data_IF_628698957043
#
_entry.id   IF_628698957043
#
_cell.length_a   1.000
_cell.length_b   1.000
_cell.length_c   1.000
_cell.angle_alpha   90.00
_cell.angle_beta   90.00
_cell.angle_gamma   90.00
#
_symmetry.space_group_name_H-M   'P 1'
#
loop_
_entity.id
_entity.type
_entity.pdbx_description
1 polymer ?
#
# COMPACT_ATOMS: atom_id res chain seq x y z
N UNK A 1 -0.63 -12.86 -15.67
CA UNK A 1 -1.14 -12.93 -14.14
C UNK A 1 -0.26 -13.12 -12.98
N UNK A 2 1.17 -13.57 -13.79
CA UNK A 2 2.31 -13.59 -12.54
C UNK A 2 2.43 -11.75 -12.79
N UNK A 3 2.90 -11.18 -13.81
CA UNK A 3 2.75 -9.99 -13.78
C UNK A 3 2.04 -9.03 -13.04
N UNK A 4 0.59 -8.97 -12.87
CA UNK A 4 -0.39 -8.76 -12.24
C UNK A 4 -0.01 -9.17 -10.64
N UNK A 5 0.59 -10.08 -10.06
CA UNK A 5 0.52 -10.26 -8.80
C UNK A 5 2.27 -9.79 -8.15
N UNK A 6 3.34 -9.64 -9.06
CA UNK A 6 4.15 -8.60 -9.14
C UNK A 6 3.74 -7.52 -8.89
N UNK A 7 3.01 -7.02 -10.22
CA UNK A 7 2.24 -5.70 -9.69
C UNK A 7 1.68 -4.74 -8.79
N UNK A 8 1.15 -5.75 -7.81
CA UNK A 8 0.08 -6.25 -6.28
C UNK A 8 1.30 -5.78 -5.28
N UNK A 9 2.12 -6.54 -5.22
CA UNK A 9 3.18 -6.95 -4.47
C UNK A 9 3.83 -5.16 -4.52
N UNK A 10 4.38 -5.12 -5.76
CA UNK A 10 5.37 -3.58 -5.66
C UNK A 10 4.48 -2.53 -5.20
N UNK A 11 3.50 -2.45 -5.28
CA UNK A 11 2.24 -1.41 -4.96
C UNK A 11 2.08 -1.27 -3.15
N UNK A 12 2.50 -2.68 -2.91
CA UNK A 12 2.26 -2.93 -1.23
C UNK A 12 3.73 -2.41 -0.87
N UNK A 13 4.70 -2.59 -1.57
CA UNK A 13 5.88 -2.30 -1.23
C UNK A 13 6.07 -0.74 -0.78
N UNK A 14 6.12 -0.59 -2.19
CA UNK A 14 5.66 1.02 -2.24
C UNK A 14 5.12 1.97 -1.08
N UNK A 15 3.65 1.68 -0.71
CA UNK A 15 2.48 2.40 -0.17
C UNK A 15 3.18 2.21 1.23
N UNK A 16 4.08 0.74 1.77
CA UNK A 16 4.29 0.76 2.85
C UNK A 16 5.58 1.74 3.23
N UNK A 17 6.47 1.64 2.27
CA UNK A 17 7.60 2.59 2.01
C UNK A 17 7.72 4.05 2.22
N UNK A 18 6.35 4.56 1.72
CA UNK A 18 5.62 6.10 1.82
C UNK A 18 5.46 6.55 2.58
N UNK A 19 4.43 5.62 3.89
CA UNK A 19 4.08 5.91 5.09
C UNK A 19 4.98 5.84 6.18
N UNK A 20 6.87 5.11 5.40
CA UNK A 20 7.77 5.08 6.70
C UNK A 20 8.31 6.10 6.45
N UNK A 21 8.43 6.80 5.36
CA UNK A 21 9.47 7.88 4.75
C UNK A 21 8.49 9.21 5.40
N UNK A 22 6.76 9.14 5.34
CA UNK A 22 6.24 10.21 6.03
C UNK A 22 6.26 10.25 7.51
N UNK A 23 6.29 9.07 8.04
CA UNK A 23 6.22 8.91 9.60
C UNK A 23 7.55 9.15 9.98
N UNK A 24 8.73 9.04 9.72
CA UNK A 24 10.03 9.29 10.26
C UNK A 24 10.37 11.03 10.19
N UNK A 25 9.84 11.46 9.93
CA UNK A 25 10.05 12.95 9.61
C UNK A 25 9.05 14.36 11.20
N UNK A 26 8.38 13.11 11.75
CA UNK A 26 7.12 13.59 12.79
C UNK A 26 6.28 14.69 11.77
N UNK A 27 5.99 14.43 10.29
CA UNK A 27 5.22 15.10 9.72
C UNK A 27 3.43 14.94 9.66
N UNK A 28 3.23 14.09 10.91
CA UNK A 28 1.72 13.86 11.04
C UNK A 28 0.62 15.03 12.04
N UNK A 29 1.92 16.06 11.70
CA UNK A 29 1.52 17.65 12.71
C UNK A 29 0.19 18.38 11.80
N UNK A 30 0.89 17.79 10.82
CA UNK A 30 0.27 18.59 9.18
C UNK A 30 -1.28 17.64 8.81
N UNK A 31 -2.11 17.86 8.90
CA UNK A 31 -3.61 17.54 8.58
C UNK A 31 -3.22 16.76 7.25
N UNK A 32 -2.54 17.20 6.06
CA UNK A 32 -3.10 16.90 4.78
C UNK A 32 -1.71 15.81 4.71
N UNK A 33 -0.71 15.51 5.49
CA UNK A 33 0.35 14.73 5.52
C UNK A 33 -0.68 13.58 5.97
N UNK A 34 -0.90 14.03 7.33
CA UNK A 34 -1.74 12.51 7.70
C UNK A 34 -3.11 11.87 7.26
N UNK A 35 -3.46 13.14 6.10
CA UNK A 35 -4.49 12.65 5.07
C UNK A 35 -4.05 11.52 4.23
N UNK A 36 -2.32 12.00 3.42
CA UNK A 36 -1.96 11.15 2.80
C UNK A 36 -1.17 9.65 2.93
N UNK A 37 -0.88 9.64 4.40
CA UNK A 37 -0.67 8.32 4.70
C UNK A 37 -1.66 7.50 5.11
N UNK A 38 -2.88 7.60 5.44
CA UNK A 38 -4.17 7.06 5.31
C UNK A 38 -4.66 6.80 4.08
N UNK A 39 -4.59 7.40 3.53
CA UNK A 39 -4.66 6.80 1.73
C UNK A 39 -3.93 5.63 1.41
N UNK A 40 -2.63 6.05 1.72
CA UNK A 40 -1.51 5.11 1.10
C UNK A 40 -1.68 3.84 1.81
N UNK A 41 -2.65 3.81 3.08
CA UNK A 41 -2.47 2.66 3.70
C UNK A 41 -3.90 1.98 3.44
N UNK A 42 -4.66 2.90 2.54
CA UNK A 42 -6.26 2.24 1.94
C UNK A 42 -5.74 1.70 0.95
N UNK A 43 -4.92 2.10 0.32
CA UNK A 43 -4.17 1.58 -1.22
C UNK A 43 -3.56 0.28 -0.99
N UNK A 44 -2.33 0.11 0.03
CA UNK A 44 -2.05 -0.90 0.48
C UNK A 44 -3.05 -2.37 0.57
N UNK A 45 -3.88 -1.60 1.40
CA UNK A 45 -4.71 -2.84 1.89
C UNK A 45 -5.53 -3.60 0.51
N UNK A 46 -6.20 -2.15 -0.61
CA UNK A 46 -7.42 -2.86 -1.52
C UNK A 46 -6.05 -3.45 -2.31
N UNK A 47 -4.82 -3.25 -2.48
CA UNK A 47 -3.45 -4.45 -3.02
C UNK A 47 -3.20 -5.75 -2.35
N UNK A 48 -3.39 -5.90 -1.05
CA UNK A 48 -3.43 -6.81 -0.21
C UNK A 48 -4.21 -7.77 -0.79
N UNK A 49 -5.65 -7.41 -0.26
CA UNK A 49 -6.91 -7.81 -0.90
C UNK A 49 -7.20 -8.49 -2.47
N UNK A 50 -6.73 -8.01 -2.94
CA UNK A 50 -7.04 -8.07 -4.68
C UNK A 50 -5.51 -9.06 -4.71
N UNK A 51 -4.49 -9.19 -4.41
CA UNK A 51 -3.69 -10.33 -4.11
C UNK A 51 -3.61 -11.57 -3.89
N UNK A 52 -4.65 -11.32 -2.49
CA UNK A 52 -5.38 -12.58 -1.90
C UNK A 52 -6.24 -13.25 -2.68
N UNK A 53 -7.11 -12.34 -3.67
CA UNK A 53 -8.06 -13.13 -4.60
C UNK A 53 -7.61 -13.78 -5.86
N UNK A 54 -6.35 -12.50 -6.44
CA UNK A 54 -5.89 -13.59 -7.25
C UNK A 54 -5.08 -14.95 -7.35
N UNK A 55 -4.87 -15.08 -5.58
CA UNK A 55 -3.76 -16.37 -5.12
C UNK A 55 -4.81 -17.17 -4.70
N UNK A 56 -6.23 -16.58 -4.48
CA UNK A 56 -7.60 -17.89 -4.32
C UNK A 56 -8.36 -18.57 -5.51
N UNK A 57 -7.69 -17.43 -6.43
CA UNK A 57 -8.29 -17.87 -7.83
C UNK A 57 -7.38 -18.74 -8.57
N UNK A 58 -6.45 -19.03 -8.13
CA UNK A 58 -5.26 -19.90 -8.73
C UNK A 58 -5.37 -21.33 -8.54
N UNK A 59 -6.28 -21.46 -6.95
CA UNK A 59 -6.27 -22.81 -6.69
C UNK A 59 -7.65 -23.33 -6.88
#
# INVERSE_FOLDING_TARGET
MKDKINDLESIIDETELAILALSSTMLCEYVGICALQNLLADVGQKAKRLLELENKNRF
#
